data_IF_888036082689
#
_entry.id   IF_888036082689
#
_cell.length_a   1.000
_cell.length_b   1.000
_cell.length_c   1.000
_cell.angle_alpha   90.00
_cell.angle_beta   90.00
_cell.angle_gamma   90.00
#
_symmetry.space_group_name_H-M   'P 1'
#
loop_
_entity.id
_entity.type
_entity.pdbx_description
1 polymer ?
#
# COMPACT_ATOMS: atom_id res chain seq x y z
N UNK A 1 -17.52 0.77 5.72
CA UNK A 1 -18.67 0.90 7.10
C UNK A 1 -18.20 1.95 7.79
N UNK A 2 -19.08 2.21 8.51
CA UNK A 2 -18.95 4.01 9.42
C UNK A 2 -17.70 3.66 10.06
N UNK A 3 -17.20 2.91 10.89
CA UNK A 3 -15.64 2.89 11.66
C UNK A 3 -14.35 3.70 10.06
N UNK A 4 -14.80 3.06 8.85
CA UNK A 4 -13.60 3.56 7.98
C UNK A 4 -14.23 4.68 7.64
N UNK A 5 -15.33 5.50 7.11
CA UNK A 5 -15.46 6.68 6.81
C UNK A 5 -15.33 7.80 8.48
N UNK A 6 -15.29 7.22 9.11
CA UNK A 6 -15.05 8.30 10.46
C UNK A 6 -13.87 8.77 10.65
N UNK A 7 -12.99 7.84 10.46
CA UNK A 7 -11.74 7.77 10.49
C UNK A 7 -10.90 7.99 9.46
N UNK A 8 -11.46 8.26 8.56
CA UNK A 8 -10.65 8.51 7.51
C UNK A 8 -9.35 8.05 6.87
N UNK A 9 -10.03 6.36 7.18
CA UNK A 9 -8.03 5.81 6.98
C UNK A 9 -8.20 5.53 5.30
N UNK A 10 -8.98 5.84 4.28
CA UNK A 10 -8.83 6.22 2.99
C UNK A 10 -8.50 7.27 2.56
N UNK A 11 -7.27 8.06 2.41
CA UNK A 11 -6.42 8.92 2.15
C UNK A 11 -6.23 8.35 0.57
N UNK A 12 -5.99 9.65 -0.15
CA UNK A 12 -6.18 9.71 -1.79
C UNK A 12 -4.80 10.68 -2.17
N UNK A 13 -4.14 10.64 -2.96
CA UNK A 13 -3.35 11.44 -3.45
C UNK A 13 -2.79 11.17 -5.13
N UNK A 14 -3.01 11.89 -5.74
CA UNK A 14 -2.36 11.91 -7.08
C UNK A 14 -0.84 12.75 -7.35
N UNK A 15 -0.01 11.55 -7.69
CA UNK A 15 1.23 11.92 -8.13
C UNK A 15 1.23 11.86 -9.39
N UNK A 16 1.60 12.51 -10.22
CA UNK A 16 2.68 13.16 -11.62
C UNK A 16 1.09 11.72 -12.59
N UNK A 17 0.02 11.63 -12.57
CA UNK A 17 -0.55 10.74 -12.85
C UNK A 17 -0.90 9.59 -12.17
N UNK A 18 -0.39 9.04 -11.11
CA UNK A 18 -0.10 7.58 -10.33
C UNK A 18 -1.25 7.79 -8.94
N UNK A 19 -2.50 7.30 -9.22
CA UNK A 19 -3.76 7.73 -8.10
C UNK A 19 -2.74 6.22 -6.80
N UNK A 20 -2.73 7.09 -5.95
CA UNK A 20 -2.42 6.23 -4.49
C UNK A 20 -3.60 6.37 -3.52
N UNK A 21 -3.73 5.46 -2.96
CA UNK A 21 -4.36 5.25 -2.28
C UNK A 21 -3.69 4.78 -1.09
N UNK A 22 -4.07 5.31 0.41
CA UNK A 22 -3.74 4.29 1.63
C UNK A 22 -4.58 4.25 2.33
N UNK A 23 -4.28 3.13 3.23
CA UNK A 23 -5.40 2.74 4.07
C UNK A 23 -4.17 2.10 5.66
N UNK A 24 -5.22 1.87 6.75
CA UNK A 24 -4.63 1.62 7.74
C UNK A 24 -4.10 -0.33 7.91
N UNK A 25 -4.76 -0.56 7.38
CA UNK A 25 -5.09 -2.24 6.63
C UNK A 25 -5.76 -2.55 5.84
N UNK A 26 -5.17 -3.71 5.55
CA UNK A 26 -5.95 -4.76 4.49
C UNK A 26 -6.24 -6.15 4.93
N UNK A 27 -6.67 -6.28 6.00
CA UNK A 27 -7.17 -7.52 6.58
C UNK A 27 -5.96 -8.30 6.49
N UNK A 28 -6.24 -10.02 6.72
CA UNK A 28 -4.78 -11.06 6.71
C UNK A 28 -4.44 -11.11 5.32
N UNK A 29 -3.09 -11.44 5.06
CA UNK A 29 -2.62 -11.83 4.09
C UNK A 29 -3.27 -12.46 3.37
N UNK A 30 -3.65 -13.93 3.39
CA UNK A 30 -4.74 -14.14 2.94
C UNK A 30 -5.78 -13.71 2.24
N UNK A 31 -6.03 -13.84 0.97
CA UNK A 31 -7.50 -13.06 0.18
C UNK A 31 -7.03 -11.52 0.32
N UNK A 32 -6.05 -10.75 0.55
CA UNK A 32 -5.96 -9.76 0.34
C UNK A 32 -5.74 -9.47 -1.07
N UNK A 33 -5.17 -9.61 -2.03
CA UNK A 33 -4.78 -9.20 -3.61
C UNK A 33 -6.44 -9.24 -3.85
N UNK A 34 -7.60 -10.32 -3.64
CA UNK A 34 -8.64 -9.88 -4.33
C UNK A 34 -9.65 -9.14 -3.48
N UNK A 35 -9.31 -8.88 -2.18
CA UNK A 35 -10.03 -7.75 -1.09
C UNK A 35 -9.75 -6.19 -1.65
N UNK A 36 -8.80 -6.34 -2.39
CA UNK A 36 -8.38 -4.66 -2.36
C UNK A 36 -8.54 -5.04 -4.21
N UNK A 37 -8.09 -5.63 -4.94
CA UNK A 37 -9.11 -5.35 -6.63
C UNK A 37 -10.46 -5.40 -6.13
N UNK A 38 -11.29 -5.91 -5.38
CA UNK A 38 -12.26 -5.32 -4.92
C UNK A 38 -12.86 -4.03 -4.86
N UNK A 39 -12.19 -3.64 -3.95
CA UNK A 39 -12.08 -2.15 -3.76
C UNK A 39 -11.51 -1.43 -4.67
N UNK A 40 -10.36 -1.20 -4.79
CA UNK A 40 -9.43 -0.67 -5.31
C UNK A 40 -8.85 -0.66 -6.76
N UNK A 41 -9.13 -1.69 -7.18
CA UNK A 41 -9.00 -2.20 -8.58
C UNK A 41 -9.60 -2.12 -9.66
N UNK A 42 -9.20 -2.24 -10.99
CA UNK A 42 -9.29 -1.32 -12.03
C UNK A 42 -11.29 -1.53 -12.51
N UNK A 43 -11.35 -2.97 -11.57
CA UNK A 43 -13.14 -2.72 -11.60
C UNK A 43 -14.01 -2.27 -10.68
N UNK A 44 -13.08 -1.40 -9.38
CA UNK A 44 -14.09 -0.91 -8.61
C UNK A 44 -14.55 0.49 -9.12
N UNK A 45 -15.81 0.89 -8.05
CA UNK A 45 -16.57 2.18 -8.15
C UNK A 45 -15.06 3.55 -8.20
N UNK A 46 -13.87 3.33 -7.73
CA UNK A 46 -12.78 3.99 -7.19
C UNK A 46 -11.76 3.69 -7.04
N UNK A 47 -10.85 3.06 -8.68
CA UNK A 47 -9.71 2.95 -8.63
C UNK A 47 -8.83 3.60 -8.52
N UNK A 48 -7.60 3.12 -8.04
CA UNK A 48 -6.20 3.39 -7.77
C UNK A 48 -5.27 2.22 -8.74
N UNK A 49 -3.91 3.44 -8.60
CA UNK A 49 -3.08 1.99 -9.22
C UNK A 49 -1.97 2.03 -8.25
N UNK A 50 -1.81 1.66 -6.99
CA UNK A 50 -1.16 1.73 -5.90
C UNK A 50 -1.90 1.93 -4.59
N UNK A 51 -1.82 0.91 -4.11
CA UNK A 51 -2.33 0.60 -2.32
C UNK A 51 -1.23 0.58 -1.52
N UNK A 52 -0.93 1.75 -0.91
CA UNK A 52 -0.17 1.52 0.42
C UNK A 52 -0.82 1.23 1.67
N UNK A 53 -0.73 0.23 2.36
CA UNK A 53 -1.39 -0.33 3.73
C UNK A 53 -0.14 -0.16 4.71
N UNK A 54 -0.85 -0.72 6.36
CA UNK A 54 0.17 -0.79 7.17
C UNK A 54 -0.60 -2.02 8.27
N UNK A 55 -0.12 -1.33 9.36
CA UNK A 55 -0.86 -1.88 11.06
C UNK A 55 0.44 -3.59 11.20
N UNK A 56 0.36 -3.86 9.96
CA UNK A 56 0.92 -5.32 10.79
C UNK A 56 2.79 -5.33 11.05
N UNK A 57 2.91 -4.05 10.22
CA UNK A 57 4.84 -3.63 9.59
C UNK A 57 5.10 -4.71 9.63
N UNK A 58 4.95 -5.62 8.78
CA UNK A 58 5.52 -6.38 7.86
C UNK A 58 5.86 -5.83 6.55
N UNK A 59 7.06 -5.74 5.73
CA UNK A 59 7.09 -4.99 4.41
C UNK A 59 6.27 -6.12 3.39
N UNK A 60 5.55 -5.28 2.63
CA UNK A 60 4.90 -6.32 1.36
C UNK A 60 4.58 -5.52 0.05
N UNK A 61 4.94 -6.00 -1.14
CA UNK A 61 5.41 -5.45 -2.46
C UNK A 61 4.44 -6.28 -3.25
N UNK A 62 3.19 -6.76 -4.23
CA UNK A 62 2.68 -7.83 -4.88
C UNK A 62 1.74 -6.59 -5.86
N UNK A 63 1.51 -7.49 -6.91
CA UNK A 63 0.70 -6.72 -8.00
C UNK A 63 -0.77 -7.85 -8.06
N UNK A 64 -1.79 -7.11 -7.92
CA UNK A 64 -3.14 -8.04 -8.02
C UNK A 64 -3.28 -8.38 -9.33
N UNK A 65 -3.87 -9.31 -9.77
CA UNK A 65 -4.39 -10.00 -10.78
C UNK A 65 -4.99 -8.99 -11.54
N UNK A 66 -5.69 -7.56 -10.93
CA UNK A 66 -5.88 -6.46 -11.79
C UNK A 66 -4.97 -5.26 -12.12
N UNK A 67 -3.68 -5.69 -11.74
CA UNK A 67 -3.00 -4.88 -11.94
C UNK A 67 -2.50 -3.83 -10.99
N UNK A 68 -3.20 -3.90 -9.76
CA UNK A 68 -3.43 -2.69 -8.34
C UNK A 68 -1.65 -3.47 -7.92
N UNK A 69 -1.04 -2.03 -7.48
CA UNK A 69 0.39 -2.32 -7.06
C UNK A 69 -0.16 -2.41 -5.61
N UNK A 70 0.23 -3.38 -4.27
CA UNK A 70 0.17 -3.73 -2.92
C UNK A 70 1.39 -3.12 -2.58
N UNK A 71 1.12 -2.49 -1.53
CA UNK A 71 2.81 -1.74 -1.01
C UNK A 71 2.37 -1.76 0.57
N UNK A 72 3.49 -2.25 1.27
CA UNK A 72 3.64 -2.11 3.23
C UNK A 72 5.13 -2.20 3.06
N UNK A 73 5.07 -0.57 3.80
CA UNK A 73 7.01 -0.16 3.91
C UNK A 73 7.87 -0.83 4.81
N UNK A 74 6.57 -1.56 5.80
CA UNK A 74 6.87 -1.90 7.28
C UNK A 74 7.11 -0.38 8.18
N UNK A 75 7.98 -0.82 9.01
CA UNK A 75 8.34 0.55 9.97
C UNK A 75 9.58 0.66 10.10
N UNK A 76 10.11 1.64 10.55
CA UNK A 76 11.33 2.66 10.77
C UNK A 76 11.41 1.72 12.37
N UNK A 77 10.63 1.80 13.13
CA UNK A 77 11.18 1.94 14.66
C UNK A 77 10.25 0.85 15.00
N UNK A 78 8.93 0.63 15.03
CA UNK A 78 8.41 -0.41 15.35
C UNK A 78 8.09 -1.67 14.74
N UNK A 79 9.04 -2.40 14.71
CA UNK A 79 9.82 -3.36 13.54
C UNK A 79 9.15 -4.85 13.84
N UNK A 80 8.42 -4.57 15.51
CA UNK A 80 7.93 -6.18 15.56
C UNK A 80 8.99 -7.02 15.63
N UNK A 81 8.77 -7.82 14.87
CA UNK A 81 9.18 -9.46 14.51
C UNK A 81 10.34 -9.57 13.72
N UNK A 82 10.43 -8.19 12.84
CA UNK A 82 11.32 -7.71 11.86
C UNK A 82 12.47 -8.14 12.13
N UNK A 83 13.40 -8.63 11.74
CA UNK A 83 15.04 -8.22 11.63
C UNK A 83 15.73 -6.65 11.72
N UNK A 84 14.96 -6.16 11.15
CA UNK A 84 14.97 -4.37 10.67
C UNK A 84 14.23 -3.53 10.52
N UNK A 85 14.06 -2.38 10.88
CA UNK A 85 13.14 -1.44 10.86
C UNK A 85 13.40 -1.14 9.43
N UNK A 86 12.07 -0.64 8.42
CA UNK A 86 12.44 -0.57 6.90
C UNK A 86 11.35 0.77 6.63
N UNK A 87 11.57 1.10 5.25
CA UNK A 87 10.88 2.32 4.63
C UNK A 87 10.99 1.92 3.00
N UNK A 88 10.48 2.31 2.67
CA UNK A 88 10.02 2.19 0.70
C UNK A 88 10.14 3.27 0.50
N UNK A 89 10.78 3.66 -0.61
CA UNK A 89 11.23 4.30 -1.97
C UNK A 89 10.70 4.50 -2.98
N UNK A 90 10.07 5.08 -3.44
CA UNK A 90 9.32 4.90 -5.48
C UNK A 90 10.01 6.52 -5.99
N UNK A 91 10.04 5.93 -7.31
CA UNK A 91 9.75 7.29 -8.28
C UNK A 91 8.84 7.04 -9.03
N UNK A 92 8.07 8.18 -9.02
CA UNK A 92 6.80 8.53 -9.85
C UNK A 92 7.03 9.11 -11.14
N UNK A 93 7.34 8.38 -12.35
CA UNK A 93 7.85 9.54 -13.34
C UNK A 93 6.94 8.80 -14.82
N UNK A 94 6.55 9.90 -15.77
CA UNK A 94 5.33 9.54 -16.83
C UNK A 94 4.35 8.91 -16.19
N UNK A 95 3.74 8.78 -15.38
CA UNK A 95 2.65 8.43 -14.86
C UNK A 95 2.30 7.03 -14.62
N UNK A 96 3.86 6.64 -14.31
CA UNK A 96 4.43 5.60 -13.80
C UNK A 96 5.07 5.04 -12.20
N UNK A 97 4.45 4.25 -11.86
CA UNK A 97 5.66 3.90 -10.50
C UNK A 97 6.71 3.21 -10.68
N UNK A 98 7.88 3.67 -10.45
CA UNK A 98 9.09 2.88 -10.92
C UNK A 98 10.13 2.42 -9.79
N UNK A 99 10.81 1.80 -10.00
CA UNK A 99 11.95 1.54 -8.63
C UNK A 99 11.36 1.71 -7.61
N UNK A 100 10.18 0.35 -7.42
CA UNK A 100 9.85 1.02 -5.78
C UNK A 100 10.96 0.08 -4.81
N UNK A 101 11.73 0.07 -3.91
CA UNK A 101 13.10 -0.24 -3.31
C UNK A 101 12.10 -0.10 -1.67
N UNK A 102 12.69 -1.33 -0.69
CA UNK A 102 12.54 -1.35 0.58
C UNK A 102 13.89 -1.17 1.19
N UNK A 103 13.82 0.18 1.93
CA UNK A 103 14.86 0.03 2.24
C UNK A 103 15.63 -0.08 3.96
N UNK A 104 16.04 -1.10 4.27
CA UNK A 104 16.38 -1.12 5.97
C UNK A 104 16.96 0.10 6.57
N UNK A 105 16.11 0.26 7.67
CA UNK A 105 16.51 1.69 8.50
C UNK A 105 17.88 1.35 9.41
N UNK A 106 18.68 2.43 9.61
CA UNK A 106 19.60 2.15 10.97
C UNK A 106 19.25 1.80 12.15
N UNK A 107 19.66 1.02 12.58
CA UNK A 107 19.51 0.47 14.33
C UNK A 107 20.02 2.04 15.29
#
# INVERSE_FOLDING_TARGET
>A
AALWDRLGEVARVDVEGVRIAVVHETGPAAGRERRSDERFGPRSDDPCDVLVFGHSHIPWDSTTPGGLRLLNPGSPTDRRRQPVGTVMTAVVDDGRLHSVTLVPTPR
#
